data_IF_419710299516
#
_entry.id   IF_419710299516
#
_cell.length_a   1.000
_cell.length_b   1.000
_cell.length_c   1.000
_cell.angle_alpha   90.00
_cell.angle_beta   90.00
_cell.angle_gamma   90.00
#
_symmetry.space_group_name_H-M   'P 1'
#
loop_
_entity.id
_entity.type
_entity.pdbx_description
1 polymer ?
#
# COMPACT_ATOMS: atom_id res chain seq x y z
N UNK A 1 -0.11 -18.26 -9.19
CA UNK A 1 -1.36 -16.64 -8.47
C UNK A 1 -0.37 -15.88 -9.20
N UNK A 2 -1.03 -15.21 -9.71
CA UNK A 2 -0.57 -13.79 -10.02
C UNK A 2 -0.89 -12.73 -8.94
N UNK A 3 -0.34 -11.68 -8.88
CA UNK A 3 -0.39 -10.77 -8.31
C UNK A 3 -0.51 -9.57 -8.52
N UNK A 4 -1.52 -8.85 -9.33
CA UNK A 4 -2.17 -7.54 -9.57
C UNK A 4 -2.23 -6.91 -8.44
N UNK A 5 -1.04 -5.87 -8.48
CA UNK A 5 -0.93 -4.74 -7.68
C UNK A 5 -1.83 -2.80 -8.89
N UNK A 6 -2.94 -3.37 -8.87
CA UNK A 6 -3.70 -2.18 -9.91
C UNK A 6 -3.86 -0.32 -8.92
N UNK A 7 -2.60 0.36 -9.30
CA UNK A 7 -2.36 1.04 -8.37
C UNK A 7 -1.76 2.52 -8.85
N UNK A 8 -1.07 3.41 -7.97
CA UNK A 8 -0.51 4.77 -8.18
C UNK A 8 1.14 4.66 -8.20
N UNK A 9 1.49 5.46 -9.27
CA UNK A 9 2.82 5.79 -8.91
C UNK A 9 3.23 7.61 -8.41
N UNK A 10 3.59 7.76 -8.10
CA UNK A 10 4.03 9.20 -7.39
C UNK A 10 5.74 9.49 -6.97
N UNK A 11 6.22 10.39 -7.94
CA UNK A 11 7.33 11.67 -7.43
C UNK A 11 7.19 12.04 -6.28
N UNK A 12 7.88 11.83 -5.36
CA UNK A 12 7.65 12.32 -4.02
C UNK A 12 9.28 13.71 -4.31
N UNK A 13 9.14 14.71 -4.21
CA UNK A 13 9.66 16.01 -4.36
C UNK A 13 9.90 16.55 -2.60
N UNK A 14 10.57 16.38 -1.99
CA UNK A 14 11.43 16.63 -1.25
C UNK A 14 11.68 17.87 -0.39
N UNK A 15 11.66 18.60 0.54
CA UNK A 15 12.33 20.20 0.12
C UNK A 15 12.39 20.17 1.76
N UNK A 16 13.76 20.53 2.02
CA UNK A 16 14.15 20.61 3.39
C UNK A 16 13.86 22.09 4.03
N UNK A 17 13.46 22.37 4.77
CA UNK A 17 13.31 23.78 5.21
C UNK A 17 13.20 24.13 6.51
N UNK A 18 13.15 25.34 6.79
CA UNK A 18 13.56 26.12 8.16
C UNK A 18 12.15 25.68 9.37
N UNK A 19 10.85 25.96 8.39
CA UNK A 19 9.80 25.48 9.08
C UNK A 19 8.78 25.45 8.20
N UNK A 20 7.47 24.99 7.99
CA UNK A 20 6.63 24.85 7.50
C UNK A 20 6.24 26.04 6.83
N UNK A 21 6.35 26.70 5.24
CA UNK A 21 5.56 27.81 4.90
C UNK A 21 4.57 28.10 4.88
N UNK A 22 3.91 29.52 5.93
CA UNK A 22 2.57 29.81 6.17
C UNK A 22 2.25 30.54 4.87
N UNK A 23 0.49 30.90 4.92
CA UNK A 23 0.20 31.82 3.86
C UNK A 23 0.84 33.29 4.04
N UNK A 24 1.17 33.09 2.54
CA UNK A 24 1.74 34.85 2.42
C UNK A 24 3.04 34.88 2.24
N UNK A 25 4.10 33.35 2.91
CA UNK A 25 5.37 33.70 2.97
C UNK A 25 6.22 33.39 2.01
N UNK A 26 6.96 33.11 1.47
CA UNK A 26 8.48 33.13 0.86
C UNK A 26 9.48 32.54 1.03
N UNK A 27 9.83 31.30 1.51
CA UNK A 27 11.23 31.28 2.04
C UNK A 27 12.15 30.28 1.01
N UNK A 28 13.51 30.11 1.59
CA UNK A 28 14.24 29.45 0.64
C UNK A 28 14.28 27.94 0.91
N UNK A 29 14.34 26.71 0.39
CA UNK A 29 14.28 25.61 1.00
C UNK A 29 15.91 25.49 1.35
N UNK A 30 16.73 24.57 2.22
CA UNK A 30 17.15 24.23 2.42
C UNK A 30 18.08 23.41 1.37
N UNK A 31 17.50 22.14 1.45
CA UNK A 31 17.53 21.17 0.29
C UNK A 31 16.76 20.51 -0.96
N UNK A 32 16.71 19.83 -1.91
CA UNK A 32 15.68 19.21 -2.32
C UNK A 32 15.90 18.34 -3.04
N UNK A 33 15.15 17.14 -2.69
CA UNK A 33 15.48 15.34 -3.49
C UNK A 33 14.18 14.92 -3.99
N UNK A 34 14.28 14.34 -5.07
CA UNK A 34 13.54 13.48 -5.43
C UNK A 34 13.62 11.82 -5.20
N UNK A 35 12.76 11.22 -5.10
CA UNK A 35 11.72 10.26 -4.57
C UNK A 35 11.00 9.48 -5.29
N UNK A 36 11.29 7.99 -5.72
CA UNK A 36 10.38 7.20 -5.84
C UNK A 36 9.56 7.03 -5.02
N UNK A 37 8.04 7.45 -4.73
CA UNK A 37 7.03 7.13 -3.85
C UNK A 37 5.73 6.81 -4.30
N UNK A 38 4.68 6.56 -3.61
CA UNK A 38 3.22 5.84 -3.51
C UNK A 38 2.96 4.91 -3.29
N UNK A 39 1.93 4.97 -2.81
CA UNK A 39 1.56 3.75 -2.05
C UNK A 39 1.86 2.46 -2.94
N UNK A 40 0.89 2.70 -4.60
CA UNK A 40 1.01 1.36 -5.00
C UNK A 40 2.73 1.20 -5.66
N UNK A 41 3.72 2.41 -6.01
CA UNK A 41 4.96 1.18 -5.86
C UNK A 41 5.96 0.99 -4.62
N UNK A 42 5.65 1.43 -3.82
CA UNK A 42 6.25 0.97 -2.72
C UNK A 42 5.48 -0.81 -2.54
N UNK A 43 4.59 -1.31 -2.64
CA UNK A 43 3.70 -2.09 -2.22
C UNK A 43 3.86 -3.38 -3.56
N UNK A 44 4.16 -2.67 -4.65
CA UNK A 44 5.02 -3.71 -5.88
C UNK A 44 6.12 -3.94 -5.44
N UNK A 45 6.78 -3.12 -4.97
CA UNK A 45 7.96 -3.51 -4.76
C UNK A 45 8.00 -4.85 -3.30
N UNK A 46 7.40 -4.44 -2.45
CA UNK A 46 7.54 -5.05 -1.22
C UNK A 46 6.96 -6.83 -1.67
N UNK A 47 5.77 -6.92 -2.44
CA UNK A 47 5.23 -7.82 -3.20
C UNK A 47 6.25 -9.07 -3.84
N UNK A 48 7.08 -7.85 -4.20
CA UNK A 48 8.19 -8.96 -5.46
C UNK A 48 9.70 -9.02 -4.56
N UNK A 49 9.84 -8.41 -3.66
CA UNK A 49 10.74 -8.86 -2.80
C UNK A 49 10.67 -9.92 -1.89
N UNK A 50 8.91 -10.11 -1.41
CA UNK A 50 8.63 -10.98 -0.83
C UNK A 50 8.52 -12.68 -1.53
N UNK A 51 9.03 -12.49 -2.73
CA UNK A 51 9.27 -13.44 -3.44
C UNK A 51 7.78 -13.18 -4.47
N UNK A 52 6.54 -12.74 -4.81
CA UNK A 52 5.74 -12.88 -5.40
C UNK A 52 5.75 -12.45 -6.58
N UNK A 53 4.20 -13.46 -7.84
CA UNK A 53 4.09 -12.86 -9.15
C UNK A 53 3.74 -11.77 -8.99
N UNK A 54 4.59 -11.02 -9.62
CA UNK A 54 3.82 -9.29 -9.68
C UNK A 54 3.71 -8.42 -11.17
N UNK A 55 2.59 -8.64 -10.97
CA UNK A 55 1.69 -7.45 -12.33
C UNK A 55 1.69 -6.02 -11.84
N UNK A 56 1.73 -5.06 -12.04
CA UNK A 56 1.61 -3.51 -11.70
C UNK A 56 0.44 -2.91 -13.36
N UNK A 57 -0.83 -2.66 -12.69
CA UNK A 57 -1.11 -1.98 -13.39
C UNK A 57 -1.17 -0.37 -12.85
N UNK A 58 -0.95 0.86 -13.96
CA UNK A 58 -1.31 2.02 -13.78
C UNK A 58 -1.05 2.69 -14.24
N UNK A 59 -0.97 4.33 -14.51
CA UNK A 59 -0.55 5.02 -15.46
C UNK A 59 0.87 6.05 -14.80
N UNK A 60 1.43 6.41 -15.25
CA UNK A 60 2.41 7.40 -15.55
C UNK A 60 2.63 8.67 -16.62
N UNK A 61 2.83 10.02 -16.34
CA UNK A 61 3.36 10.57 -17.38
C UNK A 61 4.28 10.78 -17.79
N UNK A 62 4.43 11.62 -18.77
CA UNK A 62 5.97 11.93 -19.98
C UNK A 62 7.12 12.11 -19.06
N UNK A 63 6.96 11.90 -17.81
CA UNK A 63 8.39 12.60 -16.49
C UNK A 63 8.04 11.11 -15.57
N UNK A 64 7.62 10.25 -15.98
CA UNK A 64 7.37 8.72 -15.42
C UNK A 64 8.54 7.81 -15.42
N UNK A 65 9.45 7.70 -16.07
CA UNK A 65 10.64 7.02 -16.38
C UNK A 65 11.18 6.50 -15.18
N UNK A 66 11.44 7.60 -14.47
CA UNK A 66 12.28 6.57 -13.28
C UNK A 66 11.16 5.38 -12.39
N UNK A 67 9.99 5.70 -12.47
CA UNK A 67 9.34 4.75 -11.53
C UNK A 67 9.07 3.67 -12.06
N UNK A 68 9.54 3.15 -13.45
CA UNK A 68 9.09 2.38 -14.35
C UNK A 68 10.25 1.36 -14.11
N UNK A 69 11.67 2.05 -14.17
CA UNK A 69 12.50 1.42 -14.05
C UNK A 69 13.23 0.82 -13.14
N UNK A 70 12.74 1.60 -11.63
CA UNK A 70 12.72 0.98 -10.03
C UNK A 70 12.05 0.43 -10.39
N UNK A 71 10.73 -0.25 -10.29
CA UNK A 71 9.62 -1.35 -10.42
C UNK A 71 9.98 -2.25 -11.47
N UNK A 72 11.09 -1.93 -12.47
CA UNK A 72 11.63 -2.99 -13.68
C UNK A 72 13.08 -4.07 -12.82
N UNK A 73 14.31 -2.83 -12.02
CA UNK A 73 14.58 -3.45 -11.32
C UNK A 73 14.41 -4.34 -9.88
N UNK A 74 13.14 -3.99 -9.75
CA UNK A 74 12.59 -5.50 -8.53
C UNK A 74 11.76 -6.81 -9.06
N UNK A 75 11.69 -6.61 -10.50
CA UNK A 75 11.41 -7.85 -10.98
C UNK A 75 10.04 -7.90 -11.03
N UNK A 76 9.62 -6.45 -11.18
CA UNK A 76 7.51 -6.08 -11.42
C UNK A 76 7.16 -6.28 -13.21
N UNK A 77 6.47 -7.11 -13.13
CA UNK A 77 5.84 -7.60 -14.55
C UNK A 77 5.28 -5.97 -14.79
N UNK A 78 5.54 -5.31 -15.80
CA UNK A 78 5.23 -3.94 -16.31
C UNK A 78 3.75 -4.01 -17.70
N UNK A 79 3.47 -5.03 -17.99
CA UNK A 79 2.57 -4.85 -19.14
C UNK A 79 1.45 -4.22 -19.37
N UNK A 80 1.09 -3.75 -17.61
CA UNK A 80 -0.15 -3.06 -17.61
C UNK A 80 0.06 -1.47 -17.19
N UNK A 81 1.33 -1.34 -16.86
CA UNK A 81 1.98 -0.10 -17.02
C UNK A 81 1.88 1.16 -18.03
N UNK A 82 1.27 2.31 -18.06
CA UNK A 82 0.89 2.84 -19.63
C UNK A 82 1.30 4.21 -19.20
N UNK A 83 1.78 5.19 -20.66
CA UNK A 83 2.07 6.36 -20.31
C UNK A 83 0.97 6.92 -20.67
N UNK A 84 0.01 7.86 -19.59
CA UNK A 84 -0.68 9.26 -19.70
C UNK A 84 -0.31 10.62 -20.19
N UNK A 85 -1.43 11.29 -21.12
CA UNK A 85 -0.60 12.50 -21.43
C UNK A 85 -0.37 13.38 -20.17
N UNK A 86 0.51 14.24 -19.94
CA UNK A 86 0.47 14.80 -18.81
C UNK A 86 1.56 14.65 -17.73
N UNK A 87 1.44 14.83 -16.34
CA UNK A 87 2.15 15.00 -15.47
C UNK A 87 1.86 13.46 -14.55
N UNK A 88 2.81 12.91 -14.40
CA UNK A 88 2.69 11.45 -13.24
C UNK A 88 2.57 12.27 -11.58
N UNK A 89 1.55 11.36 -11.17
CA UNK A 89 1.32 11.66 -9.88
C UNK A 89 2.67 12.50 -8.62
N UNK A 90 2.32 13.06 -8.28
CA UNK A 90 3.70 13.41 -7.07
C UNK A 90 3.16 14.18 -6.01
N UNK A 91 3.89 14.08 -5.19
CA UNK A 91 3.58 14.74 -3.75
C UNK A 91 5.38 15.79 -4.02
N UNK A 92 4.45 17.05 -3.19
CA UNK A 92 5.54 17.90 -2.65
C UNK A 92 5.51 18.00 -1.57
N UNK A 93 6.84 17.80 -0.51
CA UNK A 93 7.07 17.56 0.71
C UNK A 93 7.75 18.58 1.67
N UNK A 94 7.28 19.23 2.13
CA UNK A 94 8.49 20.19 3.10
C UNK A 94 8.73 19.14 4.23
N UNK A 95 9.64 19.24 4.71
CA UNK A 95 10.27 18.94 6.19
C UNK A 95 10.75 19.70 6.98
N UNK A 96 10.45 20.06 7.74
CA UNK A 96 11.49 21.14 8.96
C UNK A 96 12.23 20.46 9.85
N UNK A 97 13.24 20.96 10.28
CA UNK A 97 14.31 20.60 10.98
C UNK A 97 13.74 19.52 12.23
N UNK A 98 12.46 20.08 12.81
CA UNK A 98 11.63 18.88 14.06
C UNK A 98 11.32 17.81 13.75
N UNK A 99 11.49 17.48 11.90
CA UNK A 99 10.89 16.50 11.42
C UNK A 99 9.73 16.33 11.18
N UNK A 100 8.75 17.19 10.93
CA UNK A 100 7.47 17.94 10.85
C UNK A 100 7.45 18.05 9.31
N UNK A 101 6.12 17.68 8.83
CA UNK A 101 5.86 17.43 7.38
C UNK A 101 4.79 18.20 6.84
N UNK A 102 4.71 18.55 6.06
CA UNK A 102 3.46 19.10 4.68
C UNK A 102 3.33 18.55 3.82
N UNK A 103 2.41 18.00 3.17
CA UNK A 103 2.38 17.10 1.81
C UNK A 103 1.21 17.22 1.21
N UNK A 104 1.55 18.06 0.24
CA UNK A 104 0.71 18.72 -0.80
C UNK A 104 0.72 17.51 -2.16
N UNK A 105 -0.58 16.76 -2.52
CA UNK A 105 -0.67 15.46 -3.57
C UNK A 105 -0.99 16.19 -4.72
N UNK A 106 -0.36 15.87 -5.70
CA UNK A 106 -1.30 16.01 -6.97
C UNK A 106 -1.34 14.28 -7.64
N UNK A 107 -2.78 14.08 -7.86
CA UNK A 107 -3.30 12.77 -8.85
C UNK A 107 -2.12 12.55 -9.69
N UNK A 108 -2.39 13.63 -10.89
CA UNK A 108 -1.95 13.27 -12.13
C UNK A 108 -2.29 12.10 -13.22
N UNK A 109 -1.17 11.55 -13.71
CA UNK A 109 -1.81 10.01 -14.17
C UNK A 109 -2.63 8.95 -13.46
N UNK A 110 -2.27 8.95 -12.20
CA UNK A 110 -3.18 8.21 -11.18
C UNK A 110 -5.02 8.33 -11.37
N UNK A 111 -5.22 9.69 -11.49
CA UNK A 111 -6.38 9.61 -11.70
C UNK A 111 -7.18 9.89 -13.87
N UNK A 112 -6.25 9.34 -14.57
CA UNK A 112 -6.72 9.17 -15.58
C UNK A 112 -7.08 7.42 -16.17
N UNK A 113 -7.00 6.79 -14.94
CA UNK A 113 -7.17 5.27 -14.90
C UNK A 113 -8.89 5.14 -15.49
N UNK A 114 -9.07 5.26 -16.93
CA UNK A 114 -10.63 4.62 -17.19
C UNK A 114 -10.97 3.44 -17.22
N UNK A 115 -12.49 3.13 -17.23
CA UNK A 115 -13.18 1.98 -16.69
C UNK A 115 -12.44 0.92 -17.93
N UNK A 116 -12.01 1.70 -19.39
CA UNK A 116 -11.92 1.14 -20.69
C UNK A 116 -10.42 0.09 -20.24
N UNK A 117 -9.50 0.87 -19.98
CA UNK A 117 -8.36 0.45 -19.74
C UNK A 117 -8.38 -0.59 -18.50
N UNK A 118 -8.99 -0.17 -17.47
CA UNK A 118 -9.27 -1.47 -16.09
C UNK A 118 -10.08 -2.38 -16.57
N UNK A 119 -10.79 -2.23 -17.63
CA UNK A 119 -11.52 -3.82 -18.67
C UNK A 119 -10.62 -4.47 -18.96
N UNK A 120 -9.64 -3.50 -19.59
CA UNK A 120 -8.57 -4.27 -20.65
C UNK A 120 -7.48 -5.45 -19.63
N UNK A 121 -7.11 -4.51 -18.63
CA UNK A 121 -5.86 -5.08 -17.44
C UNK A 121 -6.66 -6.51 -17.18
N UNK A 122 -7.83 -6.26 -16.20
CA UNK A 122 -8.73 -7.16 -15.69
C UNK A 122 -8.83 -8.34 -16.57
N UNK A 123 -8.98 -8.45 -17.93
CA UNK A 123 -9.37 -9.47 -18.79
C UNK A 123 -8.54 -10.91 -18.52
N UNK A 124 -7.00 -10.36 -18.79
CA UNK A 124 -6.07 -11.09 -18.23
C UNK A 124 -5.66 -11.84 -17.09
N UNK A 125 -6.44 -11.60 -15.79
CA UNK A 125 -6.85 -12.21 -14.88
C UNK A 125 -7.97 -13.11 -14.24
N UNK A 126 -7.76 -14.09 -13.06
CA UNK A 126 -9.40 -15.15 -13.13
C UNK A 126 -9.15 -15.18 -11.44
N UNK A 127 -9.96 -16.00 -10.80
CA UNK A 127 -10.73 -16.34 -9.99
C UNK A 127 -9.57 -16.99 -9.05
N UNK A 128 -8.40 -17.02 -9.31
CA UNK A 128 -7.13 -18.10 -8.63
C UNK A 128 -6.17 -16.49 -8.87
N UNK A 129 -6.14 -15.64 -9.53
CA UNK A 129 -5.26 -14.73 -8.87
C UNK A 129 -5.98 -13.15 -7.69
N UNK A 130 -4.54 -12.70 -7.55
CA UNK A 130 -5.09 -11.65 -6.43
C UNK A 130 -5.22 -10.45 -6.65
N UNK A 131 -5.64 -9.48 -6.16
CA UNK A 131 -5.94 -7.93 -6.84
C UNK A 131 -5.78 -7.23 -5.72
N UNK A 132 -4.83 -6.46 -5.82
CA UNK A 132 -4.54 -5.28 -4.62
C UNK A 132 -4.40 -3.87 -5.02
N UNK A 133 -5.32 -3.29 -4.45
CA UNK A 133 -6.05 -1.89 -4.56
C UNK A 133 -5.19 -0.97 -3.22
N UNK A 134 -5.18 0.69 -3.58
CA UNK A 134 -5.31 1.29 -2.89
C UNK A 134 -5.69 2.52 -3.25
N UNK A 135 -6.66 3.75 -2.31
CA UNK A 135 -7.92 4.40 -2.89
C UNK A 135 -6.98 5.40 -3.02
N UNK A 136 -5.87 5.45 -4.36
CA UNK A 136 -5.11 6.72 -4.87
C UNK A 136 -5.17 6.91 -5.91
N UNK A 137 -6.51 5.89 -7.01
CA UNK A 137 -6.60 5.72 -7.92
C UNK A 137 -7.91 5.99 -8.26
N UNK A 138 -7.38 6.78 -9.76
CA UNK A 138 -9.56 6.81 -9.99
C UNK A 138 -10.07 5.08 -10.71
N UNK A 139 -11.91 5.63 -10.98
CA UNK A 139 -12.63 4.37 -10.98
C UNK A 139 -12.15 3.17 -9.61
N UNK A 140 -12.15 3.46 -8.67
CA UNK A 140 -11.73 2.47 -7.78
C UNK A 140 -12.66 1.63 -7.82
N UNK A 141 -14.14 1.44 -7.60
CA UNK A 141 -14.94 1.18 -7.39
C UNK A 141 -15.98 0.15 -8.35
N UNK A 142 -15.27 0.80 -9.97
CA UNK A 142 -15.77 0.19 -10.77
C UNK A 142 -14.81 -1.26 -11.05
N UNK A 143 -13.48 -0.91 -10.56
CA UNK A 143 -12.28 -2.19 -10.50
C UNK A 143 -12.53 -3.13 -9.37
N UNK A 144 -13.11 -2.88 -8.52
CA UNK A 144 -13.57 -3.71 -7.54
C UNK A 144 -14.62 -4.21 -7.99
N UNK A 145 -15.28 -3.54 -8.24
CA UNK A 145 -17.02 -4.60 -8.65
C UNK A 145 -16.53 -5.77 -10.16
N UNK A 146 -16.00 -5.48 -11.35
CA UNK A 146 -15.21 -5.63 -11.83
C UNK A 146 -14.36 -7.53 -11.42
N UNK A 147 -13.55 -7.45 -10.68
CA UNK A 147 -12.55 -8.03 -10.40
C UNK A 147 -13.32 -9.18 -9.26
N UNK A 148 -14.58 -8.75 -8.38
CA UNK A 148 -15.35 -9.61 -8.03
C UNK A 148 -16.24 -10.41 -8.69
N UNK A 149 -16.52 -9.96 -9.56
CA UNK A 149 -18.01 -10.75 -10.76
C UNK A 149 -16.69 -11.56 -11.52
N UNK A 150 -15.26 -11.65 -11.41
CA UNK A 150 -14.19 -12.46 -12.28
C UNK A 150 -14.44 -13.23 -10.77
N UNK A 151 -14.49 -13.27 -9.44
CA UNK A 151 -14.02 -14.06 -8.18
C UNK A 151 -12.40 -13.76 -7.89
N UNK A 152 -12.15 -13.17 -8.33
CA UNK A 152 -10.58 -12.45 -7.74
C UNK A 152 -10.84 -12.28 -6.50
N UNK A 153 -9.49 -12.47 -5.60
CA UNK A 153 -9.42 -12.08 -4.58
C UNK A 153 -8.84 -10.67 -4.17
N UNK A 154 -9.88 -10.06 -3.63
CA UNK A 154 -9.57 -8.62 -3.82
C UNK A 154 -8.71 -7.98 -1.94
N UNK A 155 -7.61 -7.41 -2.41
CA UNK A 155 -7.11 -6.78 -1.33
C UNK A 155 -6.97 -5.59 -0.85
N UNK A 156 -7.81 -4.79 -0.33
CA UNK A 156 -7.56 -3.17 -0.33
C UNK A 156 -7.04 -2.47 0.75
N UNK A 157 -6.68 -1.63 0.54
CA UNK A 157 -5.86 -0.78 1.69
C UNK A 157 -6.88 0.46 1.79
N UNK A 158 -7.57 1.06 2.03
CA UNK A 158 -8.87 2.25 1.85
C UNK A 158 -7.70 3.68 1.81
N UNK A 159 -6.70 3.50 2.15
CA UNK A 159 -5.90 4.64 2.39
C UNK A 159 -5.27 5.35 0.95
N UNK A 160 -5.60 6.97 1.20
CA UNK A 160 -6.45 7.44 2.07
C UNK A 160 -7.80 7.21 1.95
N UNK A 161 -8.06 7.30 3.48
CA UNK A 161 -9.63 7.39 3.53
C UNK A 161 -10.53 8.61 2.95
N UNK A 162 -11.68 8.14 2.08
CA UNK A 162 -12.40 9.12 1.77
C UNK A 162 -13.61 8.93 1.47
N UNK A 163 -14.66 9.54 0.88
CA UNK A 163 -16.01 8.88 0.36
C UNK A 163 -16.10 8.10 -0.51
N UNK A 164 -15.12 7.78 -1.28
CA UNK A 164 -15.09 6.72 -2.56
C UNK A 164 -15.44 5.51 -1.81
N UNK A 165 -14.86 5.76 -0.79
CA UNK A 165 -15.30 3.97 0.42
C UNK A 165 -16.60 3.69 0.46
N UNK A 166 -17.32 4.89 0.32
CA UNK A 166 -19.01 4.59 0.56
C UNK A 166 -19.59 3.56 -0.68
N UNK A 167 -19.03 3.99 -2.04
CA UNK A 167 -19.14 3.35 -3.48
C UNK A 167 -18.68 1.67 -3.17
N UNK A 168 -17.92 1.53 -2.58
CA UNK A 168 -17.45 -0.11 -2.86
C UNK A 168 -18.17 -0.86 -1.50
N UNK A 169 -18.91 -1.66 -1.73
CA UNK A 169 -19.39 -3.28 -1.62
C UNK A 169 -18.71 -3.91 -1.10
N UNK A 170 -18.52 -3.90 0.75
CA UNK A 170 -17.40 -4.73 1.27
C UNK A 170 -17.58 -6.13 1.44
N UNK A 171 -18.83 -6.49 0.69
CA UNK A 171 -18.79 -8.14 0.57
C UNK A 171 -18.20 -8.50 -0.61
N UNK A 172 -17.83 -7.74 -1.64
CA UNK A 172 -17.01 -8.05 -2.57
C UNK A 172 -15.02 -8.27 -2.91
N UNK A 173 -15.04 -7.46 -1.23
CA UNK A 173 -13.46 -7.32 -0.78
C UNK A 173 -13.49 -8.84 0.24
N UNK A 174 -12.03 -9.34 -0.21
CA UNK A 174 -11.72 -10.60 0.52
C UNK A 174 -11.04 -10.38 2.12
N UNK A 175 -10.12 -9.75 1.71
CA UNK A 175 -9.75 -8.77 2.61
C UNK A 175 -9.01 -7.01 2.94
N UNK A 176 -9.47 -6.22 3.76
CA UNK A 176 -9.00 -5.02 4.42
C UNK A 176 -7.48 -5.05 5.05
N UNK A 177 -6.68 -4.02 4.92
CA UNK A 177 -5.85 -4.06 5.27
C UNK A 177 -5.85 -2.47 5.86
N UNK A 178 -6.16 -2.21 6.95
CA UNK A 178 -6.48 -0.95 7.45
C UNK A 178 -5.45 -0.46 9.16
N UNK A 179 -5.43 0.58 9.13
CA UNK A 179 -5.13 1.02 10.50
C UNK A 179 -6.04 1.47 11.86
N UNK A 180 -5.79 1.98 12.97
CA UNK A 180 -6.46 2.09 13.90
C UNK A 180 -8.10 3.22 13.18
N UNK A 181 -7.32 4.61 12.53
CA UNK A 181 -7.91 5.72 12.09
C UNK A 181 -8.61 5.19 11.04
N UNK A 182 -8.72 4.29 9.91
CA UNK A 182 -9.18 3.71 8.81
C UNK A 182 -10.46 2.81 9.73
N UNK A 183 -10.01 1.98 10.54
CA UNK A 183 -10.97 0.92 10.92
C UNK A 183 -12.24 2.05 11.55
N UNK A 184 -12.07 3.26 12.15
CA UNK A 184 -12.79 3.96 13.14
C UNK A 184 -14.10 4.66 11.89
N UNK A 185 -12.87 5.21 10.64
CA UNK A 185 -13.45 5.79 9.88
C UNK A 185 -14.69 4.93 9.02
N UNK A 186 -13.97 3.57 8.53
CA UNK A 186 -15.33 2.77 8.03
C UNK A 186 -16.50 2.03 8.64
N UNK A 187 -16.29 1.88 10.15
CA UNK A 187 -16.96 1.39 11.12
C UNK A 187 -18.15 2.39 11.54
N UNK A 188 -17.72 4.25 11.14
CA UNK A 188 -18.50 5.04 12.18
C UNK A 188 -18.79 4.89 13.44
N UNK A 189 -17.24 4.50 14.22
CA UNK A 189 -17.25 3.74 15.56
C UNK A 189 -16.27 3.70 16.15
N UNK A 190 -15.84 3.54 17.64
CA UNK A 190 -14.81 3.16 17.76
C UNK A 190 -13.58 1.90 18.10
N UNK A 191 -12.42 1.95 17.39
CA UNK A 191 -11.42 0.58 17.65
C UNK A 191 -11.75 -0.55 18.27
N UNK A 192 -12.40 0.16 19.64
CA UNK A 192 -12.48 -1.36 20.62
C UNK A 192 -14.05 -2.06 20.35
N UNK A 193 -14.71 -1.55 19.26
CA UNK A 193 -15.97 -1.85 18.72
C UNK A 193 -15.74 -2.63 17.26
N UNK A 194 -14.93 -2.47 16.78
CA UNK A 194 -14.40 -2.64 15.28
C UNK A 194 -14.60 -4.15 14.65
N UNK A 195 -13.99 -5.13 15.91
CA UNK A 195 -13.72 -6.48 15.78
C UNK A 195 -15.34 -7.20 15.85
N UNK A 196 -16.29 -6.52 16.39
CA UNK A 196 -17.57 -6.81 16.51
C UNK A 196 -18.28 -6.56 15.55
N UNK A 197 -18.26 -5.57 14.68
CA UNK A 197 -18.96 -4.71 13.69
C UNK A 197 -18.37 -5.16 12.45
N UNK A 198 -17.41 -5.34 12.62
CA UNK A 198 -16.68 -6.22 11.51
C UNK A 198 -17.55 -7.98 11.43
N UNK A 199 -17.47 -8.50 12.21
CA UNK A 199 -17.92 -9.82 12.38
C UNK A 199 -19.27 -10.16 12.04
N UNK A 200 -20.24 -8.80 12.50
CA UNK A 200 -21.47 -8.71 12.55
C UNK A 200 -22.11 -8.53 11.38
N UNK A 201 -21.26 -7.34 10.91
CA UNK A 201 -21.41 -6.90 9.02
C UNK A 201 -21.60 -7.62 8.38
N UNK A 202 -20.16 -8.01 8.07
CA UNK A 202 -19.40 -8.74 7.02
C UNK A 202 -18.45 -9.90 7.18
N UNK A 203 -19.67 -11.29 7.74
CA UNK A 203 -18.55 -12.14 8.39
C UNK A 203 -17.94 -12.83 7.64
N UNK A 204 -17.28 -12.65 6.18
CA UNK A 204 -17.07 -13.22 5.23
C UNK A 204 -15.40 -12.63 5.23
N UNK A 205 -15.94 -11.16 5.23
CA UNK A 205 -14.41 -10.60 5.37
C UNK A 205 -13.52 -10.56 6.38
N UNK A 206 -12.08 -10.78 5.63
CA UNK A 206 -11.21 -10.49 6.65
C UNK A 206 -10.41 -9.34 6.43
N UNK A 207 -9.89 -9.41 7.80
CA UNK A 207 -9.36 -7.56 8.40
C UNK A 207 -8.28 -8.05 8.63
N UNK A 208 -6.88 -7.33 8.13
CA UNK A 208 -5.28 -7.48 8.33
C UNK A 208 -5.49 -5.89 9.16
N UNK A 209 -5.77 -5.29 10.53
CA UNK A 209 -5.57 -4.31 11.41
C UNK A 209 -3.55 -3.99 11.96
N UNK A 210 -3.54 -3.01 11.27
CA UNK A 210 -2.10 -2.56 11.50
C UNK A 210 -2.42 -1.19 13.10
N UNK A 211 -1.61 -1.84 14.13
CA UNK A 211 -1.51 -1.59 15.64
C UNK A 211 -0.49 -0.35 15.90
N UNK A 212 0.33 0.08 15.08
CA UNK A 212 1.64 0.78 15.27
C UNK A 212 2.10 -0.06 16.11
N UNK A 213 2.65 0.53 17.28
CA UNK A 213 3.69 -0.11 17.57
C UNK A 213 3.08 -1.28 18.66
N UNK A 214 1.72 -1.91 18.69
CA UNK A 214 0.67 -2.89 19.38
C UNK A 214 1.18 -3.69 18.09
N UNK A 215 1.32 -3.45 17.14
CA UNK A 215 1.93 -4.85 16.25
C UNK A 215 0.64 -4.67 15.45
N UNK A 216 0.45 -6.22 14.84
CA UNK A 216 -1.02 -6.68 14.00
C UNK A 216 -1.80 -7.26 14.65
N UNK A 217 -2.91 -7.21 14.48
CA UNK A 217 -4.28 -7.84 14.50
C UNK A 217 -5.27 -8.85 13.11
N UNK A 218 -5.09 -9.64 13.37
CA UNK A 218 -5.77 -10.35 11.64
C UNK A 218 -7.65 -10.92 12.66
N UNK A 219 -7.96 -10.97 11.42
CA UNK A 219 -9.69 -11.27 12.76
C UNK A 219 -10.37 -11.51 11.25
N UNK A 220 -11.38 -13.18 10.97
CA UNK A 220 -11.86 -13.37 10.35
C UNK A 220 -13.01 -14.20 10.98
N UNK A 221 -13.82 -14.67 10.79
CA UNK A 221 -14.93 -15.33 11.21
C UNK A 221 -14.81 -16.18 11.96
N UNK A 222 -13.85 -17.25 11.80
CA UNK A 222 -13.59 -18.43 12.52
C UNK A 222 -11.82 -18.58 13.20
N UNK A 223 -11.41 -17.09 13.00
CA UNK A 223 -10.05 -17.29 13.65
C UNK A 223 -9.93 -15.80 13.64
N UNK A 224 -9.18 -15.43 14.69
CA UNK A 224 -7.84 -13.99 15.14
C UNK A 224 -7.00 -14.31 15.60
N UNK A 225 -6.09 -14.01 15.03
CA UNK A 225 -4.65 -13.65 15.46
C UNK A 225 -3.67 -12.55 15.51
N UNK A 226 -2.64 -12.55 16.49
CA UNK A 226 -1.93 -11.42 16.55
C UNK A 226 -0.67 -11.34 16.66
N UNK A 227 0.23 -10.31 16.00
CA UNK A 227 1.99 -10.47 16.21
C UNK A 227 1.93 -9.47 16.90
N UNK A 228 2.67 -9.12 17.97
CA UNK A 228 3.66 -7.99 18.33
C UNK A 228 4.59 -7.27 17.41
N UNK A 229 4.91 -6.11 17.24
CA UNK A 229 6.36 -5.29 16.49
C UNK A 229 7.29 -6.29 17.01
N UNK A 230 8.28 -6.41 16.02
CA UNK A 230 9.77 -6.71 16.84
C UNK A 230 10.68 -5.43 17.00
N UNK A 231 11.40 -5.56 18.15
CA UNK A 231 11.74 -4.30 18.76
C UNK A 231 13.03 -4.23 17.78
N UNK A 232 13.42 -2.85 17.37
CA UNK A 232 13.91 -1.90 16.36
C UNK A 232 14.49 -0.67 16.77
N UNK A 233 15.53 -0.16 16.41
CA UNK A 233 15.77 1.22 16.51
C UNK A 233 14.97 2.06 15.32
N UNK A 234 13.97 2.81 15.49
CA UNK A 234 13.21 3.34 14.55
C UNK A 234 14.18 4.28 13.92
N UNK A 235 14.28 4.58 12.43
CA UNK A 235 15.12 5.71 11.65
C UNK A 235 14.09 6.33 10.81
N UNK A 236 12.78 5.19 10.35
CA UNK A 236 12.22 6.31 9.21
C UNK A 236 11.30 5.40 9.18
N UNK A 237 9.67 5.96 9.48
CA UNK A 237 8.23 4.69 9.44
C UNK A 237 7.62 4.98 7.94
N UNK A 238 8.34 5.48 7.14
CA UNK A 238 7.75 5.61 5.50
C UNK A 238 7.90 4.07 5.33
N UNK A 239 6.84 4.03 4.12
CA UNK A 239 6.45 2.46 3.69
C UNK A 239 6.28 0.87 4.51
N UNK A 240 6.57 1.36 6.11
CA UNK A 240 6.32 -0.03 6.99
C UNK A 240 4.74 -0.31 6.34
N UNK A 241 4.07 0.22 6.33
CA UNK A 241 2.76 -0.51 6.01
C UNK A 241 2.48 -1.17 4.84
N UNK A 242 2.87 -0.47 3.56
CA UNK A 242 3.58 -0.74 2.32
C UNK A 242 4.46 -2.29 2.53
N UNK A 243 5.14 -2.05 3.32
CA UNK A 243 6.06 -3.20 2.97
C UNK A 243 5.42 -4.70 3.90
N UNK A 244 4.92 -4.56 5.25
CA UNK A 244 3.71 -4.86 5.94
C UNK A 244 3.17 -5.57 4.71
N UNK A 245 2.23 -5.12 4.10
CA UNK A 245 1.58 -5.23 2.93
C UNK A 245 1.93 -6.21 1.89
N UNK A 246 2.58 -6.00 1.90
CA UNK A 246 3.33 -6.79 0.26
C UNK A 246 3.86 -8.35 1.16
N UNK A 247 4.20 -8.19 2.29
CA UNK A 247 4.59 -9.20 2.78
C UNK A 247 3.75 -10.54 3.12
N UNK A 248 2.43 -9.26 4.04
CA UNK A 248 1.22 -9.96 4.16
C UNK A 248 0.19 -10.97 2.79
N UNK A 249 0.10 -10.27 1.70
CA UNK A 249 -0.40 -10.53 0.63
C UNK A 249 0.45 -11.77 0.10
N UNK A 250 1.73 -12.25 -0.38
CA UNK A 250 2.52 -12.86 -0.82
C UNK A 250 2.11 -14.03 -0.03
N UNK A 251 2.33 -14.40 1.58
CA UNK A 251 1.86 -15.09 2.48
C UNK A 251 0.60 -15.51 2.38
N UNK A 252 -0.39 -15.02 1.98
CA UNK A 252 -1.88 -15.34 1.42
C UNK A 252 -2.05 -15.88 0.09
N UNK A 253 -0.88 -15.34 -0.59
CA UNK A 253 -1.19 -16.05 -1.77
C UNK A 253 -0.39 -17.64 -2.22
N UNK A 254 0.60 -18.28 -1.25
CA UNK A 254 0.87 -19.17 -0.80
C UNK A 254 0.49 -20.17 -0.07
N UNK A 255 -0.59 -19.20 0.66
CA UNK A 255 -1.68 -20.07 1.24
C UNK A 255 -0.81 -20.73 2.69
N UNK A 256 -0.08 -20.14 3.24
CA UNK A 256 0.69 -19.93 4.64
C UNK A 256 -0.30 -19.99 6.12
N UNK A 257 -0.22 -20.19 6.90
CA UNK A 257 -0.32 -20.39 8.36
C UNK A 257 -0.66 -18.57 8.76
N UNK A 258 -1.59 -18.36 9.34
CA UNK A 258 -1.75 -16.75 9.30
C UNK A 258 -0.86 -16.46 10.67
N UNK A 259 -0.32 -17.45 11.14
CA UNK A 259 0.84 -16.78 12.38
C UNK A 259 1.83 -16.71 11.70
N UNK A 260 2.59 -17.44 10.72
CA UNK A 260 3.42 -17.14 9.78
C UNK A 260 3.68 -16.10 9.37
N UNK A 261 2.25 -15.76 8.14
CA UNK A 261 2.16 -14.70 7.92
C UNK A 261 2.79 -13.43 8.26
N UNK A 262 1.54 -13.37 9.85
CA UNK A 262 1.95 -11.91 10.80
C UNK A 262 3.41 -11.85 11.15
N UNK A 263 4.19 -13.40 11.20
CA UNK A 263 5.32 -12.99 12.09
C UNK A 263 6.23 -12.54 10.45
N UNK A 264 6.36 -12.88 9.75
CA UNK A 264 7.01 -12.55 8.50
C UNK A 264 7.05 -11.19 8.30
N UNK A 265 5.01 -10.96 7.67
CA UNK A 265 5.08 -9.46 7.74
C UNK A 265 6.16 -8.27 8.67
N UNK A 266 5.50 -8.64 10.15
CA UNK A 266 5.93 -7.66 11.71
C UNK A 266 7.36 -7.76 11.36
N UNK A 267 8.49 -8.47 10.74
CA UNK A 267 9.84 -8.78 10.74
C UNK A 267 10.15 -7.71 9.34
N UNK A 268 9.70 -7.68 8.55
CA UNK A 268 9.63 -7.25 6.84
C UNK A 268 9.49 -5.61 7.36
N UNK A 269 8.52 -5.35 8.07
CA UNK A 269 8.33 -3.83 8.69
C UNK A 269 9.16 -3.64 9.41
N UNK A 270 9.17 -4.57 10.82
CA UNK A 270 10.76 -3.72 11.52
C UNK A 270 11.61 -3.41 11.01
N UNK A 271 12.53 -4.24 10.05
CA UNK A 271 13.40 -4.11 9.49
C UNK A 271 13.34 -2.79 8.04
N UNK A 272 12.57 -2.48 7.90
CA UNK A 272 11.61 -1.45 7.00
C UNK A 272 12.43 -0.23 7.64
N UNK A 273 11.61 0.08 8.70
CA UNK A 273 11.60 1.19 9.52
C UNK A 273 12.78 1.26 10.37
N UNK A 274 13.90 0.65 10.30
CA UNK A 274 15.22 0.49 9.99
C UNK A 274 16.45 1.07 9.84
N UNK A 275 15.42 1.70 8.35
CA UNK A 275 16.43 2.33 7.04
C UNK A 275 15.76 3.62 6.90
N UNK A 276 16.58 4.45 6.57
CA UNK A 276 16.06 5.76 5.79
C UNK A 276 15.56 5.64 4.82
N UNK A 277 14.38 5.78 3.51
CA UNK A 277 13.33 6.24 2.78
C UNK A 277 12.25 4.80 2.68
N UNK A 278 11.52 4.85 1.81
CA UNK A 278 10.84 4.12 1.49
C UNK A 278 10.70 2.74 0.46
N UNK A 279 10.91 2.90 -0.87
CA UNK A 279 11.49 1.79 -1.65
C UNK A 279 12.95 1.18 -1.62
N UNK A 280 13.75 1.95 -0.98
CA UNK A 280 15.64 1.27 -0.56
C UNK A 280 15.12 1.16 0.79
N UNK A 281 14.26 1.04 1.44
CA UNK A 281 14.26 0.82 2.96
C UNK A 281 13.09 -0.51 3.06
N UNK A 282 12.89 -1.30 1.98
CA UNK A 282 11.81 -2.43 1.67
C UNK A 282 12.69 -3.52 1.93
N UNK A 283 12.55 -4.73 2.37
CA UNK A 283 13.98 -5.68 2.62
C UNK A 283 13.47 -6.70 1.75
N UNK A 284 14.47 -7.33 1.48
CA UNK A 284 14.64 -9.00 0.31
C UNK A 284 14.26 -9.82 1.46
N UNK A 285 13.35 -10.96 0.21
CA UNK A 285 12.83 -12.22 1.57
C UNK A 285 14.14 -12.68 2.34
N UNK A 286 15.11 -12.96 1.88
CA UNK A 286 16.54 -14.01 2.15
C UNK A 286 16.52 -12.60 3.34
N UNK A 287 16.82 -11.12 3.74
CA UNK A 287 16.66 -10.31 5.00
C UNK A 287 16.04 -10.49 6.10
N UNK A 288 14.74 -10.81 5.21
CA UNK A 288 13.72 -11.03 6.48
C UNK A 288 13.37 -12.53 7.40
N UNK A 289 14.17 -13.10 6.51
CA UNK A 289 14.91 -14.74 6.89
C UNK A 289 15.74 -14.83 7.85
N UNK A 290 17.27 -14.05 8.19
CA UNK A 290 18.23 -14.26 8.48
C UNK A 290 17.80 -13.08 9.41
N UNK A 291 16.82 -12.36 9.65
CA UNK A 291 15.99 -11.64 11.09
C UNK A 291 15.82 -12.59 11.64
N UNK A 292 14.73 -13.12 11.01
CA UNK A 292 14.03 -14.22 12.06
C UNK A 292 14.71 -15.46 12.53
N UNK A 293 15.54 -15.94 11.99
CA UNK A 293 17.02 -16.94 12.50
C UNK A 293 17.27 -16.37 14.45
N UNK A 294 17.55 -14.94 14.33
CA UNK A 294 18.27 -14.15 15.33
C UNK A 294 17.48 -13.97 16.58
N UNK A 295 16.05 -13.72 16.26
CA UNK A 295 14.97 -12.62 16.97
C UNK A 295 13.70 -14.14 16.76
#
# INVERSE_FOLDING_TARGET
MKILNFASLNIDMVYDVEHIVSPGETILSLNMEIFAGGKGLNQSIALARAGGNVFHAGLIGDDGEMLKNILAENNVNLEYLKTANGKTGHAIIQVDKSGENCILLFSGANHQISTDFAHEVLKDFSKDDILVLQNEISNLPYIVKTAAKKGMKIILNPSPFNEVMEDIDLNDIYCLILNEIEAECISGGSIDGFENWAKNNYPDLKIMLTLGKKGAKFISRDLTAEHPIFPVKTVDTTAAGDTFTGYFVVGISENKPIEDILKYAAAASALAVSKKGAAPSIPEFKAVEEFLKQN
#
